data_IF_702493897798
#
_entry.id   IF_702493897798
#
_cell.length_a   1.000
_cell.length_b   1.000
_cell.length_c   1.000
_cell.angle_alpha   90.00
_cell.angle_beta   90.00
_cell.angle_gamma   90.00
#
_symmetry.space_group_name_H-M   'P 1'
#
loop_
_entity.id
_entity.type
_entity.pdbx_description
1 polymer ?
#
# COMPACT_ATOMS: atom_id res chain seq x y z
N UNK A 1 -15.36 -13.38 11.47
CA UNK A 1 -15.77 -12.98 12.89
C UNK A 1 -15.56 -11.58 13.11
N UNK A 2 -15.08 -11.06 12.57
CA UNK A 2 -14.86 -9.36 12.61
C UNK A 2 -16.74 -8.74 12.32
N UNK A 3 -16.80 -9.24 11.30
CA UNK A 3 -18.26 -9.05 10.39
C UNK A 3 -19.29 -9.28 11.41
N UNK A 4 -18.84 -10.66 12.11
CA UNK A 4 -20.25 -11.35 12.92
C UNK A 4 -20.18 -10.29 14.24
N UNK A 5 -18.85 -9.52 14.26
CA UNK A 5 -19.03 -8.79 15.91
C UNK A 5 -19.46 -7.78 15.52
N UNK A 6 -19.04 -7.51 14.25
CA UNK A 6 -19.90 -5.63 14.13
C UNK A 6 -21.46 -5.76 14.15
N UNK A 7 -21.83 -6.62 13.37
CA UNK A 7 -23.52 -6.76 13.19
C UNK A 7 -24.31 -7.64 13.81
N UNK A 8 -23.93 -8.12 14.59
CA UNK A 8 -24.73 -9.69 15.36
C UNK A 8 -23.99 -9.91 16.92
N UNK A 9 -22.96 -9.44 16.73
CA UNK A 9 -22.29 -9.96 18.44
C UNK A 9 -22.16 -8.60 19.54
N UNK A 10 -22.30 -7.48 18.72
CA UNK A 10 -22.34 -6.02 20.00
C UNK A 10 -23.49 -6.11 20.82
N UNK A 11 -22.89 -5.52 22.06
CA UNK A 11 -23.64 -5.33 23.92
C UNK A 11 -25.17 -5.81 23.44
N UNK A 12 -25.61 -6.02 24.41
CA UNK A 12 -26.61 -6.72 24.79
C UNK A 12 -28.17 -6.10 24.16
N UNK A 13 -28.52 -6.94 22.71
CA UNK A 13 -29.53 -6.44 21.91
C UNK A 13 -29.06 -6.01 20.84
N UNK A 14 -27.77 -6.49 20.36
CA UNK A 14 -27.20 -6.05 19.31
C UNK A 14 -28.27 -6.51 17.50
N UNK A 15 -29.55 -6.14 17.38
CA UNK A 15 -30.14 -6.39 15.89
C UNK A 15 -29.61 -5.41 14.80
N UNK A 16 -29.19 -5.57 13.58
CA UNK A 16 -28.64 -4.79 13.05
C UNK A 16 -30.03 -3.83 12.45
N UNK A 17 -30.83 -4.33 12.80
CA UNK A 17 -32.52 -3.66 11.85
C UNK A 17 -33.29 -3.56 12.95
N UNK A 18 -33.67 -2.28 13.40
CA UNK A 18 -34.79 -1.60 13.96
C UNK A 18 -36.27 -2.80 13.66
N UNK A 19 -37.17 -2.59 15.02
CA UNK A 19 -38.53 -3.17 14.46
C UNK A 19 -38.80 -2.73 12.83
N UNK A 20 -38.99 -1.69 12.76
CA UNK A 20 -39.22 -0.94 11.07
C UNK A 20 -38.61 -1.80 9.92
N UNK A 21 -37.84 -2.38 10.14
CA UNK A 21 -36.38 -2.67 9.42
C UNK A 21 -35.60 -1.55 8.59
N UNK A 22 -36.09 -0.92 9.84
CA UNK A 22 -34.65 0.63 9.25
C UNK A 22 -33.37 0.21 9.82
N UNK A 23 -32.32 0.70 9.39
CA UNK A 23 -30.69 0.57 10.19
C UNK A 23 -30.77 1.65 10.90
N UNK A 24 -30.83 1.67 12.62
CA UNK A 24 -30.31 2.31 13.42
C UNK A 24 -29.19 3.40 13.21
N UNK A 25 -29.40 4.59 13.67
CA UNK A 25 -28.42 5.86 13.68
C UNK A 25 -26.67 5.19 14.00
N UNK A 26 -26.84 4.62 15.31
CA UNK A 26 -26.03 3.83 16.01
C UNK A 26 -25.16 2.74 15.17
N UNK A 27 -25.46 2.22 14.75
CA UNK A 27 -25.62 0.98 13.39
C UNK A 27 -24.97 1.39 12.36
N UNK A 28 -24.96 2.46 12.00
CA UNK A 28 -24.66 2.98 10.39
C UNK A 28 -22.90 2.53 10.29
N UNK A 29 -21.98 3.21 11.26
CA UNK A 29 -20.78 3.15 11.11
C UNK A 29 -20.10 1.23 11.63
N UNK A 30 -21.30 0.44 12.06
CA UNK A 30 -20.63 -1.07 11.93
C UNK A 30 -21.08 -1.47 10.83
N UNK A 31 -21.95 -0.84 9.97
CA UNK A 31 -22.28 -1.48 8.60
C UNK A 31 -21.23 -1.21 7.53
N UNK A 32 -20.94 0.04 7.70
CA UNK A 32 -19.40 1.03 7.11
C UNK A 32 -18.11 -0.31 7.15
N UNK A 33 -17.87 -0.67 8.56
CA UNK A 33 -17.04 -1.22 8.86
C UNK A 33 -17.07 -2.57 8.16
N UNK A 34 -18.37 -3.34 8.52
CA UNK A 34 -18.54 -4.07 8.10
C UNK A 34 -18.37 -4.70 6.40
N UNK A 35 -18.15 -3.56 5.48
CA UNK A 35 -18.40 -3.65 4.19
C UNK A 35 -17.05 -3.49 3.42
N UNK A 36 -15.93 -2.79 4.57
CA UNK A 36 -14.09 -2.94 4.28
C UNK A 36 -14.13 -4.05 4.53
N UNK A 37 -14.31 -5.03 5.62
CA UNK A 37 -14.10 -6.25 6.00
C UNK A 37 -14.59 -7.30 4.92
N UNK A 38 -15.71 -7.43 4.43
CA UNK A 38 -16.08 -7.88 3.12
C UNK A 38 -15.70 -7.54 1.75
N UNK A 39 -15.46 -6.40 1.93
CA UNK A 39 -13.98 -6.47 0.47
C UNK A 39 -12.84 -7.29 0.47
N UNK A 40 -12.45 -6.95 1.67
CA UNK A 40 -11.08 -8.02 1.68
C UNK A 40 -10.87 -9.26 1.94
N UNK A 41 -12.29 -9.77 2.28
CA UNK A 41 -13.05 -11.21 2.62
C UNK A 41 -13.40 -11.89 1.20
N UNK A 42 -14.14 -10.96 0.17
CA UNK A 42 -13.82 -11.46 -0.68
C UNK A 42 -12.70 -11.83 -1.82
N UNK A 43 -11.87 -10.20 -1.71
CA UNK A 43 -10.39 -10.50 -2.17
C UNK A 43 -9.71 -12.00 -1.62
N UNK A 44 -9.28 -12.06 -0.57
CA UNK A 44 -8.39 -13.36 0.06
C UNK A 44 -9.59 -14.20 -0.80
N UNK A 45 -10.72 -14.46 -0.52
CA UNK A 45 -11.37 -15.45 -1.45
C UNK A 45 -11.43 -15.67 -2.80
N UNK A 46 -10.92 -14.90 -3.31
CA UNK A 46 -10.94 -14.95 -4.98
C UNK A 46 -9.20 -15.29 -4.83
N UNK A 47 -8.14 -14.65 -4.22
CA UNK A 47 -7.02 -14.90 -4.63
C UNK A 47 -7.00 -16.33 -4.16
N UNK A 48 -7.29 -17.20 -3.01
CA UNK A 48 -7.06 -18.35 -2.90
C UNK A 48 -7.52 -19.26 -4.47
N UNK A 49 -9.09 -18.94 -4.84
CA UNK A 49 -9.66 -19.11 -5.82
C UNK A 49 -8.48 -19.23 -7.23
N UNK A 50 -8.47 -18.39 -7.52
CA UNK A 50 -7.49 -17.49 -8.66
C UNK A 50 -5.71 -18.13 -8.43
N UNK A 51 -5.11 -18.63 -7.33
CA UNK A 51 -4.12 -19.52 -7.05
C UNK A 51 -4.10 -21.04 -7.41
N UNK A 52 -5.75 -21.34 -7.19
CA UNK A 52 -6.05 -23.03 -6.61
C UNK A 52 -6.29 -23.08 -8.38
N UNK A 53 -6.99 -22.65 -9.51
CA UNK A 53 -7.43 -22.23 -10.84
C UNK A 53 -5.97 -22.47 -11.88
N UNK A 54 -5.44 -21.39 -11.26
CA UNK A 54 -4.07 -21.07 -12.50
C UNK A 54 -3.93 -20.35 -13.61
N UNK A 55 -5.36 -19.74 -13.64
CA UNK A 55 -5.28 -18.55 -14.77
C UNK A 55 -4.54 -18.23 -15.52
N UNK A 56 -3.96 -18.01 -16.77
CA UNK A 56 -2.60 -16.77 -17.14
C UNK A 56 -2.72 -15.63 -16.34
N UNK A 57 -4.08 -14.71 -16.27
CA UNK A 57 -4.40 -13.95 -15.56
C UNK A 57 -4.57 -13.31 -14.08
N UNK A 58 -4.04 -14.44 -13.30
CA UNK A 58 -4.38 -14.50 -11.93
C UNK A 58 -3.80 -13.38 -11.36
N UNK A 59 -2.40 -12.87 -11.86
CA UNK A 59 -2.01 -12.16 -10.70
C UNK A 59 -2.35 -10.72 -10.95
N UNK A 60 -2.76 -9.95 -12.32
CA UNK A 60 -3.49 -8.78 -12.89
C UNK A 60 -5.10 -8.83 -12.07
N UNK A 61 -5.90 -10.10 -11.87
CA UNK A 61 -6.74 -10.31 -10.89
C UNK A 61 -6.68 -10.01 -9.46
N UNK A 62 -5.69 -10.86 -9.17
CA UNK A 62 -5.48 -10.35 -8.04
C UNK A 62 -5.34 -9.14 -7.09
N UNK A 63 -4.43 -8.35 -7.83
CA UNK A 63 -4.43 -6.67 -7.42
C UNK A 63 -5.09 -6.04 -8.48
N UNK A 64 -6.04 -6.22 -9.06
CA UNK A 64 -7.43 -5.48 -9.48
C UNK A 64 -8.27 -6.11 -7.84
N UNK A 65 -8.40 -7.11 -7.91
CA UNK A 65 -8.93 -7.24 -6.31
C UNK A 65 -8.83 -6.50 -5.19
N UNK A 66 -7.51 -6.40 -4.93
CA UNK A 66 -6.55 -5.90 -3.66
C UNK A 66 -6.87 -4.21 -4.29
N UNK A 67 -7.14 -3.89 -5.43
CA UNK A 67 -7.30 -2.29 -5.41
C UNK A 67 -8.45 -1.66 -5.30
N UNK A 68 -9.93 -2.38 -5.49
CA UNK A 68 -10.95 -2.32 -5.45
C UNK A 68 -10.97 -2.14 -3.81
N UNK A 69 -10.66 -3.45 -2.73
CA UNK A 69 -10.77 -3.44 -1.87
C UNK A 69 -9.86 -2.70 -0.98
N UNK A 70 -8.91 -2.21 -1.17
CA UNK A 70 -8.25 -0.50 -0.86
C UNK A 70 -9.23 0.49 -1.34
N UNK A 71 -9.54 0.95 -2.35
CA UNK A 71 -10.17 2.23 -2.91
C UNK A 71 -11.51 2.08 -2.13
N UNK A 72 -12.30 1.16 -1.67
CA UNK A 72 -13.45 0.72 -0.46
C UNK A 72 -12.96 1.56 0.48
N UNK A 73 -12.15 0.74 1.02
CA UNK A 73 -11.45 1.16 2.61
C UNK A 73 -11.23 2.23 2.52
N UNK A 74 -10.59 3.01 1.57
CA UNK A 74 -10.55 4.46 1.32
C UNK A 74 -11.35 5.18 1.46
N UNK A 75 -12.44 4.93 0.31
CA UNK A 75 -13.90 5.88 -0.01
C UNK A 75 -14.56 5.36 1.45
N UNK A 76 -14.59 4.73 2.27
CA UNK A 76 -15.64 4.66 3.72
C UNK A 76 -14.85 5.32 5.05
N UNK A 77 -13.45 4.96 4.53
CA UNK A 77 -12.16 6.37 6.02
C UNK A 77 -12.85 7.53 5.39
N UNK A 78 -12.99 7.82 4.14
CA UNK A 78 -13.07 9.40 3.65
C UNK A 78 -14.83 9.79 4.06
N UNK A 79 -15.42 9.10 3.75
CA UNK A 79 -16.83 9.68 4.23
C UNK A 79 -17.10 9.21 5.81
N UNK A 80 -16.39 8.57 6.85
CA UNK A 80 -16.24 8.07 8.07
C UNK A 80 -15.63 9.67 8.86
N UNK A 81 -14.62 9.76 8.23
CA UNK A 81 -13.36 10.81 8.71
C UNK A 81 -14.09 12.07 8.20
N UNK A 82 -14.76 12.70 7.79
CA UNK A 82 -15.49 13.90 7.54
C UNK A 82 -16.98 13.81 8.55
N UNK A 83 -17.10 12.57 9.20
CA UNK A 83 -17.97 12.64 9.68
C UNK A 83 -17.49 13.03 11.87
N UNK A 84 -15.92 12.81 11.36
CA UNK A 84 -15.48 13.10 12.80
C UNK A 84 -14.64 14.31 12.84
N UNK A 85 -15.34 15.31 12.84
CA UNK A 85 -13.77 16.75 13.41
C UNK A 85 -13.73 16.41 14.80
N UNK A 86 -12.45 16.66 14.15
CA UNK A 86 -11.72 16.70 15.97
C UNK A 86 -10.39 15.95 16.15
N UNK A 87 -9.96 15.25 16.92
CA UNK A 87 -8.71 14.43 17.20
C UNK A 87 -8.80 13.33 16.58
N UNK A 88 -9.76 12.40 16.85
CA UNK A 88 -10.39 11.27 15.76
C UNK A 88 -10.28 11.30 14.32
N UNK A 89 -10.76 12.42 13.67
CA UNK A 89 -10.18 12.45 12.22
C UNK A 89 -8.84 12.78 11.90
N UNK A 90 -8.09 13.52 12.60
CA UNK A 90 -6.54 13.49 12.61
C UNK A 90 -5.71 12.18 12.64
N UNK A 91 -6.29 11.23 13.21
CA UNK A 91 -5.99 10.09 13.10
C UNK A 91 -6.33 9.22 12.00
N UNK A 92 -7.73 9.75 11.80
CA UNK A 92 -8.45 8.64 10.34
C UNK A 92 -7.59 9.23 8.99
N UNK A 93 -7.77 10.71 8.75
CA UNK A 93 -7.11 11.59 8.08
C UNK A 93 -5.32 10.70 7.31
N UNK A 94 -4.28 10.69 9.18
CA UNK A 94 -3.31 10.18 8.40
C UNK A 94 -3.49 8.76 8.19
N UNK A 95 -4.46 7.92 8.80
CA UNK A 95 -4.45 6.57 8.23
C UNK A 95 -4.51 6.41 6.53
N UNK A 96 -6.11 7.31 6.04
CA UNK A 96 -6.31 7.51 4.90
C UNK A 96 -4.98 7.84 3.92
N UNK A 97 -3.74 8.02 4.32
CA UNK A 97 -2.26 8.62 3.44
C UNK A 97 -1.98 7.21 3.52
N UNK A 98 -1.37 6.06 4.39
CA UNK A 98 -1.47 5.14 4.69
C UNK A 98 -2.29 3.87 3.77
N UNK A 99 -3.31 4.23 3.70
CA UNK A 99 -4.19 3.62 2.61
C UNK A 99 -4.33 3.91 1.05
N UNK A 100 -4.13 4.93 1.19
CA UNK A 100 -3.83 5.59 -0.72
C UNK A 100 -2.62 5.20 -0.79
N UNK A 101 -1.25 4.97 -0.20
CA UNK A 101 0.24 4.24 -0.72
C UNK A 101 0.08 2.90 -0.99
N UNK A 102 -1.05 1.89 0.06
CA UNK A 102 -1.41 1.12 -0.76
C UNK A 102 -2.23 1.08 -1.61
N UNK A 103 -3.13 1.73 -1.83
CA UNK A 103 -3.65 1.52 -2.85
C UNK A 103 -3.21 1.64 -4.27
N UNK A 104 -2.00 3.23 -4.84
CA UNK A 104 -1.37 3.25 -5.67
C UNK A 104 -0.19 2.30 -5.85
N UNK A 105 0.19 1.26 -4.85
CA UNK A 105 1.51 0.57 -5.08
C UNK A 105 1.02 -0.89 -5.56
N UNK A 106 -0.52 -0.85 -5.00
CA UNK A 106 -1.04 -2.17 -6.27
C UNK A 106 -1.68 -1.99 -6.93
N UNK A 107 -2.21 -0.70 -7.55
CA UNK A 107 -2.34 -0.56 -8.82
C UNK A 107 -1.12 -0.35 -9.65
N UNK A 108 -0.18 0.02 -9.19
CA UNK A 108 1.35 0.12 -10.10
C UNK A 108 1.71 -1.47 -10.19
N UNK A 109 1.73 -2.23 -9.74
CA UNK A 109 1.81 -3.65 -9.15
C UNK A 109 0.86 -4.50 -10.28
N UNK A 110 -0.11 -4.53 -11.16
CA UNK A 110 -0.73 -4.51 -12.20
C UNK A 110 0.56 -4.35 -13.47
N UNK A 111 1.08 -3.76 -13.39
CA UNK A 111 2.00 -3.23 -14.28
C UNK A 111 2.82 -4.31 -14.06
N UNK A 112 3.53 -3.88 -12.91
CA UNK A 112 5.26 -4.17 -12.58
C UNK A 112 5.13 -5.58 -11.25
N UNK A 113 4.76 -6.59 -11.96
CA UNK A 113 4.37 -7.96 -11.10
C UNK A 113 5.78 -8.07 -10.78
N UNK A 114 6.47 -8.04 -11.39
CA UNK A 114 8.35 -8.73 -11.21
C UNK A 114 9.15 -7.60 -9.73
N UNK A 115 8.53 -6.78 -9.89
CA UNK A 115 9.59 -5.71 -8.93
C UNK A 115 9.36 -6.06 -7.57
N UNK A 116 10.40 -6.35 -6.72
CA UNK A 116 10.28 -6.77 -5.05
C UNK A 116 10.14 -5.42 -4.92
N UNK A 117 11.02 -4.40 -5.35
CA UNK A 117 11.02 -3.57 -4.10
C UNK A 117 8.93 -2.81 -4.09
N UNK A 118 8.21 -2.95 -5.07
CA UNK A 118 7.19 -2.45 -5.10
C UNK A 118 6.14 -3.22 -4.26
N UNK A 119 6.51 -4.81 -4.66
CA UNK A 119 5.65 -5.94 -3.07
C UNK A 119 6.35 -5.17 -1.87
N UNK A 120 7.48 -4.91 -1.71
CA UNK A 120 8.17 -4.71 -0.33
C UNK A 120 7.29 -3.43 0.31
N UNK A 121 7.29 -2.60 -0.48
CA UNK A 121 6.72 -1.25 -0.03
C UNK A 121 5.22 -1.41 0.21
N UNK A 122 4.50 -2.13 -0.47
CA UNK A 122 3.22 -2.77 -0.38
C UNK A 122 3.17 -3.39 1.07
N UNK A 123 3.66 -4.19 1.77
CA UNK A 123 3.72 -4.85 2.33
C UNK A 123 4.11 -4.15 3.77
N UNK A 124 5.11 -3.09 3.59
CA UNK A 124 5.30 -2.34 4.63
C UNK A 124 4.39 -1.44 5.14
N UNK A 125 3.52 -0.60 4.10
CA UNK A 125 2.24 0.22 3.98
C UNK A 125 1.21 -0.47 4.86
N UNK A 126 0.88 -1.99 4.43
CA UNK A 126 -0.11 -2.66 4.97
C UNK A 126 0.19 -2.99 6.81
N UNK A 127 1.74 -3.05 6.96
CA UNK A 127 1.91 -3.40 8.02
C UNK A 127 1.67 -2.16 9.02
N UNK A 128 2.05 -0.98 8.39
CA UNK A 128 2.03 0.08 9.18
C UNK A 128 0.72 0.52 9.22
N UNK A 129 -0.36 0.65 8.19
CA UNK A 129 -2.01 0.70 8.72
C UNK A 129 -1.98 -0.19 10.10
N UNK A 130 -2.10 -1.38 9.64
CA UNK A 130 -1.91 -2.22 10.82
C UNK A 130 -1.85 -1.65 12.47
N UNK A 131 -0.60 -1.37 12.34
CA UNK A 131 0.10 -0.58 13.48
C UNK A 131 -0.63 0.44 14.21
N UNK A 132 -0.73 1.07 13.19
CA UNK A 132 -1.52 2.39 13.29
C UNK A 132 -2.80 2.46 13.73
N UNK A 133 -3.61 1.53 13.27
CA UNK A 133 -4.63 1.27 13.66
C UNK A 133 -4.93 0.60 15.25
N UNK A 134 -4.02 -0.09 15.82
CA UNK A 134 -3.51 -0.35 17.41
C UNK A 134 -3.38 0.85 17.42
N UNK A 135 -2.61 1.69 17.69
CA UNK A 135 -2.00 2.29 17.94
C UNK A 135 -3.04 3.57 18.25
N UNK A 136 -3.97 4.10 17.67
CA UNK A 136 -5.26 4.70 17.38
C UNK A 136 -5.84 4.23 18.34
N UNK A 137 -6.63 2.58 18.53
CA UNK A 137 -7.33 1.89 19.43
C UNK A 137 -6.67 2.22 21.41
N UNK A 138 -5.64 2.36 21.30
CA UNK A 138 -4.86 3.10 22.40
C UNK A 138 -4.91 4.07 22.91
N UNK A 139 -4.45 5.15 21.75
CA UNK A 139 -4.70 6.59 22.68
C UNK A 139 -6.22 7.53 22.21
N UNK A 140 -7.34 6.46 22.06
CA UNK A 140 -8.62 7.35 21.59
C UNK A 140 -9.26 6.70 22.63
N UNK A 141 -9.24 5.12 23.12
CA UNK A 141 -9.98 4.60 23.88
C UNK A 141 -9.38 4.51 25.09
N UNK A 142 -8.05 4.67 25.71
CA UNK A 142 -7.10 4.92 27.30
C UNK A 142 -7.37 5.79 27.94
N UNK A 143 -8.50 6.24 28.57
CA UNK A 143 -8.25 7.56 29.62
C UNK A 143 -7.21 7.98 29.64
N UNK A 144 -5.89 7.33 30.31
CA UNK A 144 -4.60 8.01 30.37
C UNK A 144 -3.70 8.27 29.58
N UNK A 145 -4.31 8.04 28.23
CA UNK A 145 -3.43 8.87 26.97
C UNK A 145 -4.16 9.52 26.32
N UNK A 146 -5.43 10.36 26.69
CA UNK A 146 -5.82 11.25 26.05
C UNK A 146 -5.42 12.37 26.35
N UNK A 147 -5.40 13.23 25.24
CA UNK A 147 -4.16 14.36 25.64
C UNK A 147 -5.18 15.49 26.57
N UNK A 148 -3.61 16.86 27.42
CA UNK A 148 -4.42 17.04 27.70
C UNK A 148 -5.52 18.19 27.35
N UNK A 149 -6.83 18.65 28.31
CA UNK A 149 -7.98 19.53 28.10
C UNK A 149 -8.79 18.87 26.96
N UNK A 150 -8.54 17.62 26.45
CA UNK A 150 -9.46 16.43 25.77
C UNK A 150 -10.25 15.59 27.03
N UNK A 151 -11.17 14.71 26.42
CA UNK A 151 -11.86 14.16 27.21
C UNK A 151 -13.25 13.05 26.81
N UNK A 152 -13.47 11.67 27.34
CA UNK A 152 -14.15 10.79 26.21
C UNK A 152 -15.19 11.61 26.32
N UNK A 153 -16.45 11.64 24.82
CA UNK A 153 -17.82 12.13 25.45
C UNK A 153 -18.33 10.90 24.96
N UNK A 154 -19.69 10.56 25.11
CA UNK A 154 -20.61 9.49 24.57
C UNK A 154 -21.76 10.35 23.49
N UNK A 155 -21.52 10.01 22.64
CA UNK A 155 -22.32 10.37 21.57
C UNK A 155 -23.17 9.27 20.84
N UNK A 156 -24.23 9.37 20.66
CA UNK A 156 -25.60 8.20 19.86
C UNK A 156 -24.51 6.82 20.16
N UNK A 157 -24.45 6.30 20.87
CA UNK A 157 -23.99 5.19 21.71
C UNK A 157 -22.47 4.98 21.58
N UNK A 158 -21.68 6.04 21.12
CA UNK A 158 -20.40 5.63 20.08
C UNK A 158 -19.25 6.85 21.61
N UNK A 159 -18.49 6.17 21.97
CA UNK A 159 -17.16 7.25 22.76
C UNK A 159 -16.22 7.59 21.86
N UNK A 160 -16.54 9.58 21.79
CA UNK A 160 -15.70 9.90 21.01
C UNK A 160 -14.78 10.97 22.04
N UNK A 161 -13.12 11.58 21.32
CA UNK A 161 -12.77 12.48 22.26
C UNK A 161 -12.90 13.69 21.96
N UNK A 162 -13.40 14.56 22.98
CA UNK A 162 -13.66 15.92 22.47
C UNK A 162 -13.22 16.69 23.20
N UNK A 163 -12.67 17.94 23.30
CA UNK A 163 -11.69 18.95 23.69
C UNK A 163 -12.34 20.11 24.17
N UNK A 164 -11.71 20.92 25.18
CA UNK A 164 -12.79 21.93 25.71
C UNK A 164 -12.29 23.52 25.11
N UNK A 165 -11.81 23.50 23.96
CA UNK A 165 -11.65 24.52 23.18
C UNK A 165 -10.44 24.31 21.95
N UNK A 166 -10.16 25.31 21.31
CA UNK A 166 -9.43 25.12 19.89
C UNK A 166 -7.88 24.96 20.20
N UNK A 167 -7.41 25.59 21.48
CA UNK A 167 -5.93 25.75 21.53
C UNK A 167 -5.64 24.27 21.97
N UNK A 168 -6.60 23.36 23.14
CA UNK A 168 -6.60 22.16 23.43
C UNK A 168 -6.62 20.88 22.10
N UNK A 169 -7.76 21.51 21.12
CA UNK A 169 -8.37 20.48 20.14
C UNK A 169 -6.31 20.44 19.13
N UNK A 170 -5.71 21.93 18.90
CA UNK A 170 -5.02 22.20 18.06
C UNK A 170 -3.59 21.51 18.77
N UNK A 171 -3.51 21.72 19.65
CA UNK A 171 -2.36 20.76 20.97
C UNK A 171 -2.33 19.21 20.68
N UNK A 172 -3.59 18.71 20.21
CA UNK A 172 -3.88 17.37 20.71
C UNK A 172 -3.96 17.02 19.03
N UNK A 173 -4.37 17.59 18.18
CA UNK A 173 -3.91 17.36 16.76
C UNK A 173 -2.32 17.04 16.34
N UNK A 174 -1.49 18.40 17.30
CA UNK A 174 -0.08 18.53 16.81
C UNK A 174 0.74 17.16 17.99
N UNK A 175 0.27 16.09 18.92
CA UNK A 175 0.53 15.55 19.70
C UNK A 175 0.49 13.95 18.55
N UNK A 176 -0.70 14.23 17.68
CA UNK A 176 -1.34 13.13 17.15
C UNK A 176 0.06 13.09 15.55
N UNK A 177 0.41 14.12 15.07
CA UNK A 177 1.22 14.06 14.29
C UNK A 177 2.61 13.67 14.62
N UNK A 178 3.07 14.12 15.54
CA UNK A 178 4.14 13.80 16.17
C UNK A 178 4.40 12.33 16.35
N UNK A 179 3.37 11.68 16.96
CA UNK A 179 3.09 10.36 16.86
C UNK A 179 3.74 9.85 16.02
N UNK A 180 2.72 10.09 14.67
CA UNK A 180 2.71 9.67 13.65
C UNK A 180 4.20 9.97 13.22
N UNK A 181 5.03 10.58 12.87
CA UNK A 181 6.21 10.89 12.36
C UNK A 181 7.01 10.15 13.14
N UNK A 182 6.74 10.04 14.88
CA UNK A 182 7.60 8.78 15.08
C UNK A 182 7.70 7.67 14.91
N UNK A 183 6.18 7.22 14.81
CA UNK A 183 6.66 5.92 14.00
C UNK A 183 6.63 5.54 12.68
N UNK A 184 6.61 6.48 11.70
CA UNK A 184 6.97 6.86 9.91
C UNK A 184 8.75 6.44 10.30
N UNK A 185 9.16 6.97 10.96
CA UNK A 185 10.67 7.04 11.18
C UNK A 185 11.21 5.50 11.53
N UNK A 186 10.51 5.35 12.98
CA UNK A 186 10.41 3.59 12.75
C UNK A 186 10.41 2.51 12.24
N UNK A 187 9.30 2.67 11.42
CA UNK A 187 8.46 1.70 10.30
C UNK A 187 9.90 1.78 9.26
N UNK A 188 10.13 2.82 9.07
CA UNK A 188 11.43 3.47 7.66
C UNK A 188 12.36 2.88 8.40
N UNK A 189 13.19 2.90 9.58
CA UNK A 189 14.22 2.18 9.74
C UNK A 189 14.14 0.94 10.14
N UNK A 190 12.96 0.28 10.28
CA UNK A 190 12.81 -1.21 10.09
C UNK A 190 12.63 -1.84 8.85
N UNK A 191 12.04 -1.03 8.06
CA UNK A 191 11.90 -1.51 6.92
C UNK A 191 13.16 -1.39 5.72
N UNK A 192 13.85 -0.14 6.19
CA UNK A 192 15.63 -0.22 5.31
C UNK A 192 16.24 -2.02 6.30
N UNK A 193 16.13 -1.80 7.03
CA UNK A 193 17.11 -2.88 7.71
C UNK A 193 16.77 -4.38 7.26
N UNK A 194 15.37 -4.45 7.31
CA UNK A 194 14.49 -5.56 6.71
C UNK A 194 14.76 -5.99 5.44
N UNK A 195 15.08 -4.80 4.66
CA UNK A 195 15.29 -5.13 3.15
C UNK A 195 17.10 -5.27 2.97
N UNK A 196 18.12 -4.50 3.64
CA UNK A 196 19.26 -5.15 3.68
C UNK A 196 19.69 -6.71 4.12
N UNK A 197 18.85 -6.61 5.39
CA UNK A 197 18.81 -8.00 5.73
C UNK A 197 18.72 -9.18 4.89
N UNK A 198 17.27 -9.07 4.28
CA UNK A 198 16.82 -10.00 2.90
C UNK A 198 17.66 -10.56 1.66
N UNK A 199 18.15 -8.58 1.57
CA UNK A 199 19.06 -8.35 0.33
C UNK A 199 20.61 -9.36 0.54
N UNK A 200 20.88 -9.30 2.00
CA UNK A 200 22.09 -9.91 1.87
C UNK A 200 22.08 -11.82 2.47
N UNK A 201 21.09 -12.03 3.04
CA UNK A 201 20.71 -13.32 3.24
C UNK A 201 20.35 -14.10 1.77
N UNK A 202 19.90 -13.74 0.93
CA UNK A 202 19.54 -13.73 -0.59
C UNK A 202 20.36 -13.89 -1.34
N UNK A 203 21.41 -13.23 -1.50
CA UNK A 203 22.53 -12.67 -2.12
C UNK A 203 23.63 -13.98 -1.69
N UNK A 204 23.82 -14.35 -1.03
CA UNK A 204 24.72 -15.15 0.04
C UNK A 204 24.14 -16.44 -0.43
N UNK A 205 22.58 -16.84 -0.62
CA UNK A 205 21.81 -18.10 -1.04
C UNK A 205 22.26 -17.96 -2.32
N UNK A 206 22.03 -17.27 -3.30
CA UNK A 206 21.98 -17.29 -4.74
C UNK A 206 23.63 -16.63 -5.42
N UNK A 207 24.41 -17.30 -5.43
CA UNK A 207 25.54 -17.16 -6.52
C UNK A 207 25.34 -17.30 -7.87
N UNK A 208 24.30 -16.62 -8.12
CA UNK A 208 24.54 -16.51 -9.67
C UNK A 208 24.92 -15.49 -9.80
N UNK A 209 26.08 -16.12 -11.00
CA UNK A 209 27.52 -15.27 -11.94
C UNK A 209 26.76 -13.69 -12.03
N UNK A 210 27.63 -13.25 -10.94
CA UNK A 210 27.82 -11.81 -11.88
C UNK A 210 26.94 -11.31 -13.32
N UNK A 211 25.91 -10.82 -13.14
CA UNK A 211 25.40 -9.86 -14.31
C UNK A 211 26.04 -8.96 -15.05
N UNK A 212 27.20 -8.53 -14.42
CA UNK A 212 28.54 -7.69 -15.00
C UNK A 212 29.04 -8.47 -16.08
N UNK A 213 29.08 -9.85 -16.16
CA UNK A 213 29.90 -10.59 -17.27
C UNK A 213 29.19 -10.26 -18.91
N UNK A 214 27.61 -10.60 -18.45
CA UNK A 214 26.32 -10.56 -19.32
C UNK A 214 26.73 -9.06 -20.27
N UNK A 215 26.81 -8.07 -19.55
CA UNK A 215 26.38 -6.84 -20.23
C UNK A 215 28.02 -6.63 -20.51
N UNK A 216 29.21 -6.90 -20.21
CA UNK A 216 30.36 -6.38 -20.93
C UNK A 216 30.99 -7.24 -21.87
N UNK A 217 30.21 -8.45 -21.91
CA UNK A 217 30.58 -9.26 -23.13
C UNK A 217 29.35 -9.10 -24.41
N UNK A 218 27.98 -8.25 -24.13
CA UNK A 218 27.61 -7.92 -25.04
C UNK A 218 28.00 -6.34 -25.47
N UNK A 219 28.64 -5.95 -24.85
CA UNK A 219 29.60 -4.60 -25.15
C UNK A 219 30.26 -4.92 -26.06
N UNK A 220 31.19 -5.67 -25.62
CA UNK A 220 32.40 -6.35 -26.01
C UNK A 220 31.80 -6.67 -27.40
N UNK A 221 31.16 -7.74 -27.33
CA UNK A 221 30.73 -8.39 -28.82
C UNK A 221 30.07 -7.61 -30.04
N UNK A 222 28.98 -6.34 -28.91
CA UNK A 222 29.09 -5.32 -30.21
C UNK A 222 29.51 -4.30 -31.04
N UNK A 223 30.65 -4.19 -29.76
CA UNK A 223 32.21 -3.23 -30.46
C UNK A 223 32.93 -3.94 -31.29
N UNK A 224 32.86 -5.28 -31.21
CA UNK A 224 33.73 -5.94 -32.17
C UNK A 224 32.73 -6.05 -33.61
N UNK A 225 31.60 -6.82 -33.73
CA UNK A 225 30.41 -6.64 -34.62
C UNK A 225 30.58 -5.15 -35.79
N UNK A 226 30.58 -3.90 -34.48
CA UNK A 226 30.75 -3.04 -35.51
C UNK A 226 32.22 -2.06 -36.19
N UNK A 227 33.22 -2.75 -35.51
CA UNK A 227 34.60 -2.67 -35.98
C UNK A 227 34.91 -3.60 -37.23
N UNK A 228 34.52 -4.85 -36.93
CA UNK A 228 34.28 -5.89 -38.37
C UNK A 228 33.54 -5.22 -39.49
N UNK A 229 32.30 -4.83 -39.39
CA UNK A 229 31.55 -4.00 -40.71
C UNK A 229 32.33 -2.41 -40.86
N UNK A 230 32.34 -1.91 -40.08
CA UNK A 230 33.60 -0.55 -40.39
C UNK A 230 34.87 -0.77 -41.21
N UNK A 231 35.52 -1.84 -40.75
CA UNK A 231 36.88 -2.03 -41.70
C UNK A 231 36.15 -2.90 -43.42
N UNK A 232 35.18 -4.02 -43.37
CA UNK A 232 34.64 -4.64 -44.55
C UNK A 232 34.15 -3.10 -45.42
N UNK A 233 33.67 -2.15 -45.02
CA UNK A 233 33.08 -0.96 -45.67
C UNK A 233 34.33 -0.12 -46.55
N UNK A 234 35.39 -0.18 -45.03
CA UNK A 234 36.60 0.74 -45.98
C UNK A 234 37.53 -0.15 -47.12
N UNK A 235 37.24 -0.93 -47.40
CA UNK A 235 37.69 -2.28 -48.01
C UNK A 235 36.84 -2.72 -49.63
N UNK A 236 35.94 -2.40 -49.29
CA UNK A 236 34.51 -1.49 -50.50
C UNK A 236 35.27 -0.77 -51.35
N UNK A 237 35.05 0.17 -50.45
CA UNK A 237 35.01 1.53 -50.58
C UNK A 237 36.75 2.01 -51.70
N UNK A 238 37.95 1.32 -51.41
CA UNK A 238 38.75 1.39 -52.11
C UNK A 238 39.74 0.55 -53.13
N UNK A 239 38.06 -0.34 -53.68
CA UNK A 239 38.26 -1.03 -54.70
C UNK A 239 37.52 -0.44 -56.17
N UNK A 240 36.64 0.67 -55.82
CA UNK A 240 36.09 1.16 -56.81
C UNK A 240 36.81 2.44 -57.92
N UNK A 241 38.13 2.60 -57.27
CA UNK A 241 38.91 3.95 -57.81
C UNK A 241 39.94 3.19 -58.92
N UNK A 242 40.35 3.94 -59.53
CA UNK A 242 41.03 3.23 -60.72
C UNK A 242 40.73 1.85 -62.01
N UNK A 243 40.29 2.80 -62.52
CA UNK A 243 41.26 3.17 -63.93
C UNK A 243 40.34 3.41 -65.45
N UNK A 244 40.68 4.32 -66.32
CA UNK A 244 40.22 5.21 -67.32
C UNK A 244 39.13 4.93 -68.26
N UNK A 245 38.89 5.79 -69.10
CA UNK A 245 38.30 5.99 -70.58
C UNK A 245 39.39 5.87 -71.32
N UNK A 246 39.85 5.02 -72.63
CA UNK A 246 40.17 6.23 -73.72
C UNK A 246 40.13 4.82 -74.89
N UNK A 247 38.46 4.98 -75.70
CA UNK A 247 38.75 5.07 -77.34
C UNK A 247 39.78 4.83 -78.28
N UNK A 248 38.67 4.47 -79.15
CA UNK A 248 38.67 4.02 -80.42
C UNK A 248 39.06 2.26 -80.91
#
# INVERSE_FOLDING_TARGET
MFIAMELFIGPHRHQPFDTDGTIPSNHLHNFEHSFISLAFLVYASFAILLDKFGPIIQYELTHLLEGIAFGQQLLLFHFHSADHMGVEGQYHMLLQILILISFTTTLMGIRYQKSFLLSFIRSISVLFQGLWIIVMGFMLWTRRLIPKGCFLNLEVGHHVVRCHGEEALERAKSLVNFQFSWYLICVTVFAISLYLAMYKIYEEKVEYQSVTTYDLEKVHEGVEAQRKLGESKSFLVMEESFSPLDIE
#
